data_IF_188592874482
#
_entry.id   IF_188592874482
#
_cell.length_a   1.000
_cell.length_b   1.000
_cell.length_c   1.000
_cell.angle_alpha   90.00
_cell.angle_beta   90.00
_cell.angle_gamma   90.00
#
_symmetry.space_group_name_H-M   'P 1'
#
loop_
_entity.id
_entity.type
_entity.pdbx_description
1 polymer ?
#
# COMPACT_ATOMS: atom_id res chain seq x y z
N UNK A 1 17.67 13.58 -9.14
CA UNK A 1 18.81 13.77 -9.10
C UNK A 1 19.38 13.81 -7.46
N UNK A 2 18.18 14.58 -7.13
CA UNK A 2 18.08 14.96 -5.36
C UNK A 2 17.14 14.52 -4.42
N UNK A 3 16.64 13.88 -5.36
CA UNK A 3 15.43 12.89 -4.05
C UNK A 3 16.05 11.58 -3.00
N UNK A 4 17.33 10.67 -3.36
CA UNK A 4 17.92 10.16 -2.75
C UNK A 4 18.42 10.32 -1.62
N UNK A 5 19.45 12.21 -1.93
CA UNK A 5 20.00 12.88 -1.05
C UNK A 5 18.59 13.65 0.14
N UNK A 6 18.46 13.37 0.88
CA UNK A 6 17.95 14.09 1.85
C UNK A 6 18.26 15.65 2.23
N UNK A 7 18.22 16.28 0.94
CA UNK A 7 18.88 17.96 1.22
C UNK A 7 17.44 18.92 2.24
N UNK A 8 17.81 19.29 3.11
CA UNK A 8 17.59 19.83 3.95
C UNK A 8 18.62 21.34 3.96
N UNK A 9 17.89 22.70 3.85
CA UNK A 9 18.34 23.62 3.85
C UNK A 9 17.36 24.82 4.16
N UNK A 10 17.69 25.75 4.61
CA UNK A 10 16.82 27.05 5.06
C UNK A 10 17.14 28.22 4.52
N UNK A 11 15.93 29.11 4.21
CA UNK A 11 16.69 30.05 3.84
C UNK A 11 15.98 31.84 4.45
N UNK A 12 16.96 32.74 4.48
CA UNK A 12 16.36 33.93 4.49
C UNK A 12 16.28 34.85 4.08
N UNK A 13 15.35 35.46 3.39
CA UNK A 13 14.82 36.43 2.77
C UNK A 13 14.75 37.56 3.45
N UNK A 14 15.28 38.88 2.32
CA UNK A 14 15.27 40.51 2.70
C UNK A 14 15.09 41.09 1.30
N UNK A 15 14.82 42.05 1.60
CA UNK A 15 14.19 42.97 0.05
C UNK A 15 15.90 43.21 -0.80
N UNK A 16 16.90 43.23 -0.11
CA UNK A 16 18.69 43.10 -0.74
C UNK A 16 19.04 41.67 -0.86
N UNK A 17 18.76 41.24 -0.08
CA UNK A 17 19.40 39.53 -0.30
C UNK A 17 18.69 38.36 0.13
N UNK A 18 19.14 37.16 -0.34
CA UNK A 18 18.85 35.78 0.39
C UNK A 18 19.83 35.30 0.56
N UNK A 19 19.75 34.56 1.79
CA UNK A 19 20.87 33.81 2.30
C UNK A 19 20.78 32.63 2.38
N UNK A 20 21.18 31.01 2.04
CA UNK A 20 20.67 29.95 1.98
C UNK A 20 21.38 29.40 2.90
N UNK A 21 21.25 28.28 3.89
CA UNK A 21 21.56 27.68 4.80
C UNK A 21 21.72 26.15 4.46
N UNK A 22 22.66 25.52 4.72
CA UNK A 22 22.60 23.78 4.33
C UNK A 22 23.68 23.47 5.08
N UNK A 23 23.77 22.20 5.42
CA UNK A 23 24.47 21.25 6.23
C UNK A 23 25.17 20.29 4.85
N UNK A 24 26.24 20.42 4.04
CA UNK A 24 27.08 19.86 3.32
C UNK A 24 27.24 20.26 1.78
N UNK A 25 27.41 21.32 1.56
CA UNK A 25 27.95 21.88 0.63
C UNK A 25 27.45 21.78 -1.00
N UNK A 26 26.12 20.93 -1.53
CA UNK A 26 25.80 19.96 -2.73
C UNK A 26 24.40 21.07 -3.36
N UNK A 27 24.09 22.15 -2.30
CA UNK A 27 22.83 22.94 -3.19
C UNK A 27 23.94 24.42 -3.23
N UNK A 28 24.88 25.03 -2.98
CA UNK A 28 25.41 25.65 -3.84
C UNK A 28 25.81 25.89 -4.95
N UNK A 29 26.64 25.01 -5.66
CA UNK A 29 26.60 25.29 -7.12
C UNK A 29 25.09 24.87 -7.62
N UNK A 30 24.36 24.45 -7.57
CA UNK A 30 22.95 24.09 -8.35
C UNK A 30 22.23 25.52 -7.88
N UNK A 31 22.23 26.18 -7.03
CA UNK A 31 21.92 27.27 -6.57
C UNK A 31 22.27 28.31 -7.71
N UNK A 32 23.80 28.75 -7.57
CA UNK A 32 24.70 29.22 -8.49
C UNK A 32 23.96 29.31 -10.04
N UNK A 33 23.89 27.78 -10.45
CA UNK A 33 23.30 27.31 -11.90
C UNK A 33 22.09 28.38 -11.93
N UNK A 34 21.17 28.26 -10.95
CA UNK A 34 19.91 28.83 -11.07
C UNK A 34 19.78 30.66 -11.29
N UNK A 35 21.11 31.44 -10.25
CA UNK A 35 21.26 32.53 -10.76
C UNK A 35 22.05 32.63 -12.10
N UNK A 36 22.89 31.84 -12.44
CA UNK A 36 22.88 31.82 -14.34
C UNK A 36 21.71 31.99 -14.88
N UNK A 37 20.81 31.37 -14.79
CA UNK A 37 20.02 31.33 -15.67
C UNK A 37 19.10 32.46 -15.46
N UNK A 38 18.91 33.23 -14.38
CA UNK A 38 18.03 34.24 -14.37
C UNK A 38 18.92 35.67 -15.23
N UNK A 39 20.08 35.42 -15.23
CA UNK A 39 21.11 36.67 -16.05
C UNK A 39 21.55 37.65 -14.53
N UNK A 40 22.06 38.73 -15.21
CA UNK A 40 22.68 39.62 -14.47
C UNK A 40 21.92 40.66 -13.51
N UNK A 41 20.15 40.92 -13.31
CA UNK A 41 19.31 41.40 -12.52
C UNK A 41 18.70 40.77 -12.58
N UNK A 42 18.65 40.18 -11.62
CA UNK A 42 17.54 39.24 -10.90
C UNK A 42 17.18 39.90 -9.34
N UNK A 43 15.77 39.98 -8.86
CA UNK A 43 16.07 40.58 -7.32
C UNK A 43 15.70 38.77 -6.72
N UNK A 44 16.30 38.94 -5.27
CA UNK A 44 16.14 37.79 -4.26
C UNK A 44 15.01 36.69 -4.25
N UNK A 45 14.10 37.53 -4.46
CA UNK A 45 12.50 36.97 -4.48
C UNK A 45 12.09 36.05 -5.95
N UNK A 46 12.94 36.51 -6.96
CA UNK A 46 12.92 36.14 -7.97
C UNK A 46 13.47 34.75 -8.33
N UNK A 47 15.16 34.68 -7.46
CA UNK A 47 15.77 33.50 -7.40
C UNK A 47 15.18 32.83 -6.22
N UNK A 48 14.66 32.73 -5.37
CA UNK A 48 13.87 31.80 -5.15
C UNK A 48 12.60 31.48 -5.30
N UNK A 49 11.66 32.27 -5.98
CA UNK A 49 10.73 31.44 -6.96
C UNK A 49 11.30 30.24 -7.86
N UNK A 50 12.64 30.97 -8.76
CA UNK A 50 13.45 29.96 -9.53
C UNK A 50 13.52 28.66 -8.65
N UNK A 51 14.40 28.98 -7.75
CA UNK A 51 14.57 28.03 -6.80
C UNK A 51 13.73 26.96 -6.88
N UNK A 52 12.90 27.08 -6.30
CA UNK A 52 11.74 26.61 -5.37
C UNK A 52 10.73 25.60 -6.87
N UNK A 53 10.62 26.82 -8.00
CA UNK A 53 9.90 26.19 -9.17
C UNK A 53 10.17 24.90 -9.34
N UNK A 54 12.00 24.74 -9.59
CA UNK A 54 12.86 23.53 -10.48
C UNK A 54 12.81 22.32 -9.09
N UNK A 55 12.79 22.75 -7.52
CA UNK A 55 12.32 21.57 -7.18
C UNK A 55 11.54 20.90 -7.05
N UNK A 56 10.65 21.50 -7.84
CA UNK A 56 8.96 20.52 -8.12
C UNK A 56 8.67 20.24 -9.59
N UNK A 57 9.85 20.54 -10.18
CA UNK A 57 9.23 20.62 -11.88
C UNK A 57 9.21 19.34 -12.15
N UNK A 58 9.83 18.17 -11.76
CA UNK A 58 9.98 16.81 -12.01
C UNK A 58 9.19 16.03 -11.16
N UNK A 59 8.16 16.55 -10.53
CA UNK A 59 7.89 15.77 -9.54
C UNK A 59 6.47 15.01 -10.04
N UNK A 60 5.93 15.75 -11.08
CA UNK A 60 4.92 15.01 -11.68
C UNK A 60 5.05 13.77 -12.31
N UNK A 61 5.87 13.81 -13.25
CA UNK A 61 6.87 12.33 -13.77
C UNK A 61 7.31 11.96 -12.65
N UNK A 62 7.66 11.92 -11.60
CA UNK A 62 8.08 10.97 -10.23
C UNK A 62 6.91 10.50 -9.46
N UNK A 63 5.51 10.94 -9.31
CA UNK A 63 4.40 11.03 -8.73
C UNK A 63 3.99 9.82 -9.68
N UNK A 64 4.12 9.64 -11.04
CA UNK A 64 3.51 9.09 -11.81
C UNK A 64 4.36 7.68 -11.75
N UNK A 65 5.48 7.89 -12.08
CA UNK A 65 6.27 6.29 -11.61
C UNK A 65 6.32 5.75 -10.39
N UNK A 66 5.52 6.39 -9.14
CA UNK A 66 4.97 5.79 -8.08
C UNK A 66 3.83 4.71 -8.32
N UNK A 67 2.78 5.92 -9.25
CA UNK A 67 1.89 4.88 -9.44
C UNK A 67 1.75 3.89 -10.22
N UNK A 68 2.44 3.94 -11.18
CA UNK A 68 2.89 2.86 -12.27
C UNK A 68 3.55 1.77 -11.27
N UNK A 69 4.17 1.46 -10.54
CA UNK A 69 4.84 0.77 -9.14
C UNK A 69 3.92 0.14 -8.51
N UNK A 70 3.39 1.07 -8.40
CA UNK A 70 1.75 0.70 -7.13
C UNK A 70 0.66 -0.02 -8.30
N UNK A 71 0.34 -0.17 -9.55
CA UNK A 71 -0.48 -0.54 -10.62
C UNK A 71 0.54 -1.96 -10.50
N UNK A 72 1.53 -2.22 -10.57
CA UNK A 72 2.43 -3.76 -10.84
C UNK A 72 1.96 -3.96 -9.60
N UNK A 73 1.91 -3.78 -8.20
CA UNK A 73 1.74 -4.92 -7.72
C UNK A 73 0.19 -5.29 -7.49
N UNK A 74 -0.64 -4.53 -8.12
CA UNK A 74 -1.90 -4.76 -8.30
C UNK A 74 -2.18 -5.85 -8.99
N UNK A 75 -1.25 -6.36 -9.87
CA UNK A 75 -1.30 -7.41 -10.64
C UNK A 75 -0.69 -8.39 -10.01
N UNK A 76 0.58 -8.19 -9.39
CA UNK A 76 1.11 -9.24 -8.41
C UNK A 76 0.05 -10.20 -7.64
N UNK A 77 -0.55 -8.91 -7.31
CA UNK A 77 -1.84 -9.63 -6.22
C UNK A 77 -2.86 -10.57 -6.93
N UNK A 78 -3.28 -9.86 -7.96
CA UNK A 78 -4.44 -11.02 -9.14
C UNK A 78 -3.85 -12.22 -9.27
N UNK A 79 -2.34 -12.00 -9.60
CA UNK A 79 -1.72 -13.16 -10.11
C UNK A 79 -1.56 -14.48 -9.03
N UNK A 80 -1.74 -13.74 -7.55
CA UNK A 80 -1.07 -15.02 -6.46
C UNK A 80 -0.11 -14.70 -6.24
N UNK A 81 1.36 -13.86 -7.18
CA UNK A 81 2.46 -13.66 -6.98
C UNK A 81 2.74 -12.39 -5.16
N UNK A 82 2.72 -13.40 -4.08
CA UNK A 82 2.50 -12.39 -2.65
C UNK A 82 4.10 -12.49 -2.06
N UNK A 83 4.69 -12.90 -2.65
CA UNK A 83 5.96 -13.24 -1.92
C UNK A 83 6.70 -11.79 -1.25
N UNK A 84 6.52 -10.51 -1.55
CA UNK A 84 7.46 -9.62 -1.19
C UNK A 84 6.47 -8.47 -1.44
N UNK A 85 5.12 -8.77 -0.91
CA UNK A 85 3.72 -7.75 -1.55
C UNK A 85 3.97 -6.64 -0.03
N UNK A 86 4.11 -7.35 0.47
CA UNK A 86 3.77 -6.41 2.26
C UNK A 86 5.14 -5.70 2.70
N UNK A 87 6.59 -5.80 2.19
CA UNK A 87 7.42 -5.21 2.05
C UNK A 87 7.23 -4.00 1.00
N UNK A 88 6.75 -4.01 0.03
CA UNK A 88 6.73 -3.21 -0.82
C UNK A 88 5.68 -1.91 -0.74
N UNK A 89 4.17 -2.77 0.11
CA UNK A 89 3.49 -1.75 0.24
C UNK A 89 4.15 -1.10 1.61
N UNK A 90 4.59 -1.15 2.45
CA UNK A 90 5.29 -0.64 3.44
C UNK A 90 5.95 0.12 3.22
N UNK A 91 7.10 -0.38 2.04
CA UNK A 91 8.14 0.68 1.49
C UNK A 91 7.81 1.97 0.88
N UNK A 92 6.41 2.05 -0.10
CA UNK A 92 5.96 2.95 -0.83
C UNK A 92 4.90 3.74 0.36
N UNK A 93 4.44 3.26 0.99
CA UNK A 93 3.48 4.21 2.22
C UNK A 93 4.56 4.70 3.16
N UNK A 94 5.45 4.45 3.28
CA UNK A 94 6.63 5.55 4.27
C UNK A 94 6.93 6.53 2.89
N UNK A 95 7.29 6.35 1.78
CA UNK A 95 7.75 6.86 0.96
C UNK A 95 6.87 8.22 0.14
N UNK A 96 5.08 7.65 0.52
CA UNK A 96 4.28 8.29 0.05
C UNK A 96 4.06 9.52 1.46
N UNK A 97 4.43 8.90 2.63
CA UNK A 97 4.04 9.73 3.81
C UNK A 97 5.09 11.24 3.82
N UNK A 98 6.23 10.34 3.78
CA UNK A 98 7.87 11.54 3.48
C UNK A 98 7.30 12.67 2.35
N UNK A 99 6.73 12.16 1.38
CA UNK A 99 6.47 13.24 0.38
C UNK A 99 5.10 13.64 0.74
N UNK A 100 4.53 13.72 1.07
CA UNK A 100 3.23 14.01 1.87
C UNK A 100 3.51 15.52 2.79
N UNK A 101 4.23 15.25 3.71
CA UNK A 101 5.46 16.08 4.58
C UNK A 101 5.93 16.84 3.66
N UNK A 102 6.33 16.63 2.68
CA UNK A 102 6.99 17.49 1.97
C UNK A 102 6.36 18.69 1.06
N UNK A 103 5.21 17.90 0.49
CA UNK A 103 4.21 19.04 -0.17
C UNK A 103 3.99 19.98 0.52
N UNK A 104 2.96 19.39 1.70
CA UNK A 104 2.22 20.43 2.93
C UNK A 104 3.73 21.53 3.26
N UNK A 105 4.74 21.66 3.63
CA UNK A 105 5.37 22.15 4.15
C UNK A 105 6.08 23.17 2.83
N UNK A 106 5.49 22.81 1.80
CA UNK A 106 5.94 23.68 0.59
C UNK A 106 5.01 24.72 0.56
N UNK A 107 3.54 23.84 0.55
CA UNK A 107 2.09 24.89 0.75
C UNK A 107 2.46 25.63 1.77
N UNK A 108 2.66 25.37 3.25
CA UNK A 108 3.11 26.06 3.90
C UNK A 108 3.60 27.83 3.44
N UNK A 109 4.99 27.14 2.97
CA UNK A 109 6.14 28.09 2.22
C UNK A 109 4.91 28.98 1.44
N UNK A 110 4.55 28.61 0.80
CA UNK A 110 3.77 29.09 -0.35
C UNK A 110 2.92 30.09 0.18
N UNK A 111 1.94 29.89 1.37
CA UNK A 111 1.10 30.80 1.36
C UNK A 111 1.11 31.77 2.53
N UNK A 112 2.64 31.31 3.10
CA UNK A 112 3.08 32.32 4.34
C UNK A 112 4.11 33.35 3.17
N UNK A 113 4.71 33.34 2.20
CA UNK A 113 5.39 34.11 0.68
C UNK A 113 4.19 35.08 0.09
N UNK A 114 3.05 34.91 0.17
CA UNK A 114 1.57 35.34 -0.06
C UNK A 114 1.33 36.53 1.02
N UNK A 115 1.46 36.14 1.84
CA UNK A 115 1.03 37.26 2.88
C UNK A 115 1.52 38.75 2.71
N UNK A 116 1.12 40.01 2.70
CA UNK A 116 1.53 41.73 2.64
C UNK A 116 2.15 41.88 3.45
N UNK A 117 2.96 41.19 4.12
CA UNK A 117 4.25 41.69 5.38
C UNK A 117 5.40 40.93 3.92
N UNK A 118 4.83 40.22 3.50
CA UNK A 118 6.36 39.31 2.64
C UNK A 118 6.27 40.30 0.88
N UNK A 119 5.80 41.13 1.02
CA UNK A 119 5.02 41.52 -0.49
C UNK A 119 6.39 42.45 -1.09
N UNK A 120 6.85 43.28 -0.27
CA UNK A 120 8.36 44.10 -0.35
C UNK A 120 9.68 43.41 -0.61
N UNK A 121 9.79 41.72 -0.19
CA UNK A 121 10.53 40.86 -0.54
C UNK A 121 10.70 39.78 -1.92
N UNK A 122 9.27 39.77 -2.05
CA UNK A 122 8.77 38.65 -2.79
C UNK A 122 8.45 39.56 -4.72
N UNK A 123 8.86 38.63 -5.42
CA UNK A 123 8.65 39.07 -6.78
C UNK A 123 6.63 38.65 -6.63
N UNK A 124 6.25 39.46 -8.10
CA UNK A 124 4.94 39.19 -7.68
C UNK A 124 3.87 38.29 -7.11
N UNK A 125 3.00 38.56 -6.62
CA UNK A 125 2.28 37.57 -5.47
C UNK A 125 1.22 36.78 -6.37
N UNK A 126 1.37 36.61 -7.51
CA UNK A 126 0.60 35.86 -8.41
C UNK A 126 1.35 34.81 -8.68
N UNK A 127 2.56 34.73 -8.74
CA UNK A 127 3.70 33.36 -8.88
C UNK A 127 3.49 32.49 -7.51
N UNK A 128 3.39 33.36 -6.48
CA UNK A 128 3.17 32.47 -5.44
C UNK A 128 1.98 31.53 -5.04
N UNK A 129 1.11 32.08 -5.74
CA UNK A 129 -0.24 31.83 -5.67
C UNK A 129 -0.28 30.43 -6.78
N UNK A 130 0.23 30.92 -7.98
CA UNK A 130 0.42 29.41 -8.93
C UNK A 130 1.44 28.85 -8.25
N UNK A 131 2.80 29.19 -7.83
CA UNK A 131 3.48 28.10 -6.93
C UNK A 131 2.70 27.13 -6.19
N UNK A 132 1.90 27.65 -4.97
CA UNK A 132 1.46 27.45 -3.75
C UNK A 132 0.38 26.19 -4.69
N UNK A 133 -0.63 26.39 -5.83
CA UNK A 133 -1.38 25.64 -6.24
C UNK A 133 -0.98 24.80 -6.67
N UNK A 134 -0.41 24.45 -7.26
CA UNK A 134 0.97 23.37 -7.94
C UNK A 134 1.62 22.70 -7.28
N UNK A 135 1.95 22.90 -5.62
CA UNK A 135 1.80 22.26 -4.33
C UNK A 135 1.10 21.68 -4.09
N UNK A 136 -0.51 22.21 -3.44
CA UNK A 136 -1.51 21.64 -3.24
C UNK A 136 -1.98 20.01 -4.61
N UNK A 137 -1.83 20.71 -5.80
CA UNK A 137 -2.08 19.54 -7.16
C UNK A 137 -1.24 18.44 -6.47
N UNK A 138 0.21 18.32 -6.53
CA UNK A 138 1.22 17.46 -5.90
C UNK A 138 0.71 16.94 -4.62
N UNK A 139 0.56 17.29 -3.45
CA UNK A 139 -0.25 16.99 -2.44
C UNK A 139 -1.09 15.72 -2.74
N UNK A 140 -1.74 16.55 -3.30
CA UNK A 140 -3.19 15.76 -3.43
C UNK A 140 -3.21 14.66 -4.25
N UNK A 141 -2.17 14.38 -5.52
CA UNK A 141 -2.10 13.69 -6.24
C UNK A 141 -1.08 12.26 -5.21
N UNK A 142 -0.24 12.58 -4.25
CA UNK A 142 0.38 12.15 -3.41
C UNK A 142 -0.26 11.11 -2.44
N UNK A 143 -1.99 11.90 -2.15
CA UNK A 143 -2.99 11.37 -1.04
C UNK A 143 -3.85 10.46 -2.28
N UNK A 144 -4.18 10.81 -3.28
CA UNK A 144 -4.50 9.38 -4.57
C UNK A 144 -3.88 8.12 -4.26
N UNK A 145 -2.49 8.58 -4.66
CA UNK A 145 -1.73 7.32 -4.85
C UNK A 145 -1.35 6.70 -3.18
N UNK A 146 -1.98 7.20 -2.01
CA UNK A 146 -2.10 6.69 -0.73
C UNK A 146 -3.01 5.99 -0.43
N UNK A 147 -4.12 6.59 -1.21
CA UNK A 147 -5.66 5.73 -1.15
C UNK A 147 -5.55 4.51 -1.68
N UNK A 148 -5.21 4.44 -2.93
CA UNK A 148 -4.84 3.31 -3.67
C UNK A 148 -4.12 2.17 -3.13
N UNK A 149 -3.01 3.03 -2.58
CA UNK A 149 -1.88 1.72 -1.85
C UNK A 149 -2.99 1.47 -0.56
N UNK A 150 -3.51 1.79 0.14
CA UNK A 150 -4.54 0.85 1.12
C UNK A 150 -5.39 0.35 0.79
N UNK A 151 -5.84 0.92 -0.70
CA UNK A 151 -6.97 -0.49 -0.95
C UNK A 151 -6.68 -1.76 -1.72
N UNK A 152 -4.91 -1.81 -1.92
CA UNK A 152 -4.38 -3.17 -2.56
C UNK A 152 -3.95 -3.58 -1.92
N UNK A 153 -3.91 -2.61 -0.54
CA UNK A 153 -3.69 -3.64 1.26
C UNK A 153 -4.59 -4.52 1.55
N UNK A 154 -6.31 -4.10 1.37
CA UNK A 154 -7.63 -4.45 1.60
C UNK A 154 -7.63 -5.77 0.67
N UNK A 155 -7.49 -5.60 -0.75
CA UNK A 155 -7.32 -6.73 -1.43
C UNK A 155 -6.41 -7.60 -1.39
N UNK A 156 -5.35 -7.12 -0.68
CA UNK A 156 -4.35 -8.01 -0.50
C UNK A 156 -4.71 -9.28 0.95
N UNK A 157 -5.52 -8.42 1.82
CA UNK A 157 -6.13 -9.17 2.90
C UNK A 157 -7.11 -10.27 2.51
N UNK A 158 -8.10 -9.75 1.94
CA UNK A 158 -8.94 -10.34 1.06
C UNK A 158 -8.94 -11.36 0.64
N UNK A 159 -7.58 -11.64 -0.51
CA UNK A 159 -7.74 -12.99 -0.80
C UNK A 159 -6.54 -13.38 -0.21
N UNK A 160 -6.08 -13.15 0.89
CA UNK A 160 -5.41 -14.36 1.92
C UNK A 160 -6.63 -14.85 2.70
N UNK A 161 -7.87 -14.42 3.31
CA UNK A 161 -8.84 -14.84 3.87
C UNK A 161 -9.69 -15.76 2.54
N UNK A 162 -10.17 -15.35 1.69
CA UNK A 162 -10.17 -15.90 0.30
C UNK A 162 -9.38 -17.64 0.35
N UNK A 163 -8.10 -17.70 0.66
CA UNK A 163 -7.40 -18.70 0.44
C UNK A 163 -7.48 -19.22 2.01
N UNK A 164 -7.18 -18.48 2.79
CA UNK A 164 -7.58 -19.36 4.33
C UNK A 164 -8.88 -19.92 4.14
N UNK A 165 -10.05 -19.65 3.83
CA UNK A 165 -11.38 -19.85 3.84
C UNK A 165 -11.60 -20.96 2.99
N UNK A 166 -10.82 -21.21 1.46
CA UNK A 166 -10.84 -22.58 1.21
C UNK A 166 -10.43 -23.68 1.80
N UNK A 167 -8.86 -23.09 2.03
CA UNK A 167 -8.46 -23.96 3.24
C UNK A 167 -8.92 -24.64 4.10
N UNK A 168 -9.88 -24.09 4.65
CA UNK A 168 -10.57 -24.49 5.86
C UNK A 168 -12.11 -24.86 5.31
N UNK A 169 -12.34 -24.92 4.65
CA UNK A 169 -13.84 -25.52 3.58
C UNK A 169 -12.89 -26.89 3.34
N UNK A 170 -12.16 -27.16 2.62
CA UNK A 170 -11.68 -28.33 2.71
C UNK A 170 -11.15 -29.13 3.72
N UNK A 171 -10.69 -28.63 4.74
CA UNK A 171 -10.67 -29.42 6.58
C UNK A 171 -11.96 -30.07 6.64
N UNK A 172 -12.92 -28.84 6.59
CA UNK A 172 -13.94 -29.45 6.95
C UNK A 172 -14.75 -30.09 6.34
N UNK A 173 -14.91 -30.36 5.18
CA UNK A 173 -15.14 -31.16 3.75
C UNK A 173 -14.51 -32.79 4.42
N UNK A 174 -13.27 -32.87 4.50
CA UNK A 174 -12.56 -34.18 5.07
C UNK A 174 -13.01 -34.62 6.20
N UNK A 175 -13.11 -33.40 7.15
CA UNK A 175 -13.02 -33.84 8.67
C UNK A 175 -14.78 -34.61 9.04
N UNK A 176 -15.87 -34.12 8.25
CA UNK A 176 -17.16 -34.44 8.22
C UNK A 176 -17.45 -35.43 7.87
N UNK A 177 -16.60 -35.87 6.31
CA UNK A 177 -16.76 -36.98 6.03
C UNK A 177 -16.09 -38.24 6.90
N UNK A 178 -15.08 -38.02 7.50
CA UNK A 178 -14.22 -38.91 8.40
C UNK A 178 -15.20 -39.10 9.70
N UNK A 179 -15.82 -38.41 9.98
CA UNK A 179 -16.10 -38.72 11.75
C UNK A 179 -16.74 -39.42 12.06
N UNK A 180 -17.98 -39.63 10.98
CA UNK A 180 -19.13 -40.64 11.95
C UNK A 180 -18.46 -42.04 11.27
N UNK A 181 -17.42 -42.18 10.10
CA UNK A 181 -16.90 -43.94 9.88
C UNK A 181 -15.77 -43.65 10.91
N UNK A 182 -15.10 -42.63 11.13
CA UNK A 182 -14.29 -43.27 12.81
C UNK A 182 -15.14 -43.43 14.01
N UNK A 183 -16.19 -42.80 13.74
CA UNK A 183 -17.14 -42.90 15.30
C UNK A 183 -17.29 -44.66 15.13
N UNK A 184 -18.11 -45.19 14.10
CA UNK A 184 -18.46 -46.27 13.36
C UNK A 184 -17.58 -47.33 13.56
N UNK A 185 -16.23 -46.79 13.66
CA UNK A 185 -15.22 -48.27 13.45
C UNK A 185 -14.73 -48.36 14.86
N UNK A 186 -14.74 -46.93 15.67
CA UNK A 186 -14.28 -46.85 16.89
C UNK A 186 -15.44 -47.75 17.80
N UNK A 187 -16.29 -47.59 17.37
CA UNK A 187 -17.66 -48.03 18.37
C UNK A 187 -17.48 -49.80 18.39
N UNK A 188 -17.26 -50.61 17.41
CA UNK A 188 -17.01 -51.74 17.01
C UNK A 188 -15.51 -52.12 17.01
N UNK A 189 -14.56 -51.06 17.20
CA UNK A 189 -13.36 -51.71 17.75
C UNK A 189 -12.76 -51.55 18.93
N UNK A 190 -14.29 -51.57 20.39
CA UNK A 190 -14.08 -51.32 21.37
C UNK A 190 -14.33 -53.09 21.77
N UNK A 191 -12.96 -53.47 22.95
CA UNK A 191 -12.76 -54.95 23.00
C UNK A 191 -13.73 -54.70 24.71
N UNK A 192 -15.12 -54.70 24.56
CA UNK A 192 -16.06 -54.95 25.23
C UNK A 192 -16.61 -56.46 25.17
N UNK A 193 -16.63 -56.80 26.39
CA UNK A 193 -16.67 -59.02 26.61
C UNK A 193 -18.31 -59.11 26.37
N UNK A 194 -19.32 -58.13 26.29
CA UNK A 194 -20.91 -58.25 25.68
C UNK A 194 -21.09 -57.30 24.67
N UNK A 195 -20.48 -57.40 23.46
CA UNK A 195 -21.58 -56.78 22.11
C UNK A 195 -22.45 -57.74 21.86
N UNK A 196 -23.53 -57.94 21.53
CA UNK A 196 -24.47 -59.29 21.11
C UNK A 196 -24.54 -58.77 19.47
N UNK A 197 -24.05 -57.48 18.98
CA UNK A 197 -24.14 -57.37 17.66
C UNK A 197 -22.60 -57.86 17.28
N UNK A 198 -21.54 -58.26 17.65
CA UNK A 198 -20.38 -58.56 16.76
C UNK A 198 -20.60 -60.64 16.49
N UNK A 199 -21.55 -61.06 17.87
CA UNK A 199 -21.73 -62.68 17.20
C UNK A 199 -22.85 -62.53 16.24
N UNK A 200 -23.51 -62.14 15.30
CA UNK A 200 -24.68 -62.33 14.30
C UNK A 200 -23.29 -62.50 13.38
N UNK A 201 -24.55 -63.61 12.90
CA UNK A 201 -23.60 -64.17 11.24
C UNK A 201 -23.35 -62.87 10.42
N UNK A 202 -24.18 -61.94 10.66
CA UNK A 202 -24.69 -61.08 9.37
C UNK A 202 -23.78 -59.81 10.07
N UNK A 203 -23.82 -59.51 11.16
CA UNK A 203 -23.06 -58.27 11.97
C UNK A 203 -21.52 -57.15 11.18
N UNK A 204 -21.03 -57.95 10.26
CA UNK A 204 -19.97 -56.74 9.63
C UNK A 204 -20.93 -56.85 8.24
N UNK A 205 -21.37 -57.19 7.89
CA UNK A 205 -21.78 -56.62 6.20
C UNK A 205 -22.66 -55.89 6.84
N UNK A 206 -23.80 -56.03 7.69
CA UNK A 206 -24.30 -55.18 8.06
C UNK A 206 -23.36 -53.69 8.51
N UNK A 207 -22.51 -53.62 9.37
CA UNK A 207 -21.64 -52.46 9.51
C UNK A 207 -21.25 -51.66 8.49
N UNK A 208 -20.89 -52.59 7.33
CA UNK A 208 -20.12 -51.79 5.97
C UNK A 208 -21.34 -51.59 5.44
N UNK A 209 -22.42 -51.98 5.32
CA UNK A 209 -23.85 -51.33 4.81
C UNK A 209 -23.51 -49.64 5.10
N UNK A 210 -23.79 -49.79 6.32
CA UNK A 210 -24.08 -48.52 7.04
C UNK A 210 -23.33 -47.61 7.02
N UNK A 211 -22.13 -48.06 6.71
CA UNK A 211 -20.81 -46.99 6.54
C UNK A 211 -21.11 -46.90 4.81
N UNK A 212 -21.13 -47.47 3.98
CA UNK A 212 -21.60 -47.31 2.57
C UNK A 212 -22.85 -46.38 2.46
N UNK A 213 -23.98 -46.33 3.45
CA UNK A 213 -24.96 -45.53 3.09
C UNK A 213 -24.86 -43.97 4.42
N UNK A 214 -23.99 -44.32 4.77
CA UNK A 214 -23.36 -42.46 5.23
C UNK A 214 -22.85 -42.28 4.17
N UNK A 215 -21.34 -42.86 3.98
CA UNK A 215 -20.41 -41.99 3.17
C UNK A 215 -21.34 -41.24 1.57
N UNK A 216 -22.61 -42.38 1.13
CA UNK A 216 -23.55 -41.64 0.32
C UNK A 216 -24.49 -41.03 0.64
N UNK A 217 -24.78 -40.84 1.78
CA UNK A 217 -25.44 -39.42 2.18
C UNK A 217 -24.89 -38.06 1.87
N UNK A 218 -23.59 -38.50 2.70
CA UNK A 218 -22.56 -36.93 3.23
C UNK A 218 -21.88 -36.77 1.70
N UNK A 219 -21.73 -37.42 0.59
CA UNK A 219 -21.69 -37.12 -0.58
C UNK A 219 -22.94 -36.70 -1.78
N UNK A 220 -23.97 -36.99 -1.67
CA UNK A 220 -25.24 -36.32 -1.53
C UNK A 220 -25.75 -35.43 -1.52
N UNK A 221 -25.04 -34.42 -0.14
CA UNK A 221 -25.15 -33.53 1.05
C UNK A 221 -24.49 -32.62 0.23
N UNK A 222 -23.00 -33.19 0.28
CA UNK A 222 -22.18 -31.77 -0.26
C UNK A 222 -22.46 -31.42 -1.50
N UNK A 223 -22.70 -32.55 -2.68
CA UNK A 223 -22.83 -31.78 -3.47
C UNK A 223 -24.02 -31.41 -3.94
N UNK A 224 -25.38 -31.50 -3.21
CA UNK A 224 -26.38 -30.56 -2.97
C UNK A 224 -26.00 -29.19 -2.42
N UNK A 225 -25.12 -28.79 -1.60
CA UNK A 225 -24.46 -27.88 -1.14
C UNK A 225 -23.61 -26.75 -2.05
N UNK A 226 -22.98 -27.33 -3.20
CA UNK A 226 -22.03 -26.81 -4.26
C UNK A 226 -20.49 -26.54 -3.34
N UNK A 227 -20.37 -27.57 -2.36
CA UNK A 227 -18.74 -27.22 -2.33
C UNK A 227 -17.80 -28.30 -2.47
N UNK A 228 -18.49 -28.76 -4.03
CA UNK A 228 -17.71 -29.38 -4.86
C UNK A 228 -18.20 -28.64 -6.30
#
# INVERSE_FOLDING_TARGET
>A
LYRDAQLTFGFCLTASKIVFIENGGKIGPWIENQAEILGDAFTPGQLLMQVMGNMISDDILYLSHIEEQTEMLEDNITEGNTGNLFVSLTKYRRKLSELNAYYDQLVDIGELLQLPVCASFVSEPDDWDKYTRRCERLQNHVQFIRENLLQLGELYQSTQDAHQNRIMGFLTIITTFFLPLTLLTGWYGMNFRHMPELSWRYGYIAVIAVALIIAVCEFIYFKKKKYF
#
